data_IF_015777292972
#
_entry.id   IF_015777292972
#
_cell.length_a   1.000
_cell.length_b   1.000
_cell.length_c   1.000
_cell.angle_alpha   90.00
_cell.angle_beta   90.00
_cell.angle_gamma   90.00
#
_symmetry.space_group_name_H-M   'P 1'
#
loop_
_entity.id
_entity.type
_entity.pdbx_description
1 polymer ?
#
# COMPACT_ATOMS: atom_id res chain seq x y z
N UNK A 1 2.69 9.41 7.62
CA UNK A 1 2.25 8.89 7.78
C UNK A 1 1.73 7.71 7.23
N UNK A 2 1.12 6.50 7.67
CA UNK A 2 0.14 5.46 6.52
C UNK A 2 -0.87 5.51 7.15
N UNK A 3 -1.53 5.41 5.99
CA UNK A 3 -2.93 5.62 5.60
C UNK A 3 -3.84 3.93 5.24
N UNK A 4 -4.52 3.39 6.41
CA UNK A 4 -4.88 2.24 5.84
C UNK A 4 -6.11 2.20 5.16
N UNK A 5 -7.24 1.58 4.41
CA UNK A 5 -8.21 1.56 4.06
C UNK A 5 -8.65 0.07 3.76
N UNK A 6 -9.59 -0.14 4.60
CA UNK A 6 -9.47 -2.04 4.30
C UNK A 6 -10.56 -2.18 2.51
N UNK A 7 -11.29 -1.15 2.72
CA UNK A 7 -12.24 -1.27 0.92
C UNK A 7 -11.32 -0.53 -0.20
N UNK A 8 -11.74 -0.95 -0.90
CA UNK A 8 -11.70 -0.84 -2.53
C UNK A 8 -12.06 1.27 -2.53
N UNK A 9 -11.65 2.04 -1.47
CA UNK A 9 -12.14 3.10 -1.79
C UNK A 9 -11.08 3.92 -2.50
N UNK A 10 -11.64 4.73 -3.49
CA UNK A 10 -10.83 5.75 -4.14
C UNK A 10 -10.78 6.90 -3.44
N UNK A 11 -9.40 6.31 -3.61
CA UNK A 11 -8.54 7.39 -2.54
C UNK A 11 -8.61 9.21 -2.67
N UNK A 12 -8.40 10.10 -1.62
CA UNK A 12 -9.35 11.38 -1.77
C UNK A 12 -8.39 11.72 -3.12
N UNK A 13 -7.47 11.43 -3.51
CA UNK A 13 -7.70 11.74 -5.39
C UNK A 13 -8.14 11.77 -6.05
N UNK A 14 -9.00 10.30 -6.37
CA UNK A 14 -10.04 10.71 -7.13
C UNK A 14 -11.26 11.36 -6.89
N UNK A 15 -11.67 11.36 -5.58
CA UNK A 15 -12.77 12.41 -5.16
C UNK A 15 -12.32 13.54 -5.28
N UNK A 16 -11.12 14.40 -4.79
CA UNK A 16 -11.49 15.24 -4.90
C UNK A 16 -11.20 16.66 -6.04
N UNK A 17 -11.64 16.06 -7.38
CA UNK A 17 -11.25 16.31 -8.64
C UNK A 17 -12.71 16.36 -9.27
N UNK A 18 -13.95 15.93 -8.41
CA UNK A 18 -15.04 16.34 -8.96
C UNK A 18 -15.80 17.90 -8.00
N UNK A 19 -14.88 18.86 -7.91
CA UNK A 19 -15.98 19.80 -7.94
C UNK A 19 -17.31 20.02 -9.39
N UNK A 20 -18.11 20.31 -8.76
CA UNK A 20 -19.57 19.82 -9.86
C UNK A 20 -19.13 20.77 -11.22
N UNK A 21 -18.36 21.51 -11.46
CA UNK A 21 -18.27 22.41 -12.70
C UNK A 21 -17.26 21.56 -13.46
N UNK A 22 -16.27 20.98 -13.55
CA UNK A 22 -15.25 20.49 -14.49
C UNK A 22 -16.01 19.49 -14.85
N UNK A 23 -15.70 19.29 -16.48
CA UNK A 23 -15.61 18.37 -17.30
C UNK A 23 -15.42 16.85 -17.09
N UNK A 24 -15.75 15.48 -16.77
CA UNK A 24 -15.27 14.50 -16.56
C UNK A 24 -14.17 14.53 -17.33
N UNK A 25 -12.99 14.10 -16.39
CA UNK A 25 -11.89 14.03 -16.90
C UNK A 25 -11.89 12.67 -17.85
N UNK A 26 -11.51 12.40 -18.91
CA UNK A 26 -11.68 11.43 -19.94
C UNK A 26 -10.87 10.17 -19.31
N UNK A 27 -9.63 9.94 -18.41
CA UNK A 27 -9.79 8.52 -17.72
C UNK A 27 -10.59 8.29 -17.14
N UNK A 28 -11.46 9.55 -16.38
CA UNK A 28 -12.27 8.73 -15.25
C UNK A 28 -13.05 7.19 -15.43
N UNK A 29 -13.51 7.00 -16.62
CA UNK A 29 -14.70 5.77 -17.07
C UNK A 29 -13.11 4.57 -16.55
N UNK A 30 -12.05 4.81 -16.96
CA UNK A 30 -11.25 3.58 -17.44
C UNK A 30 -10.41 3.46 -15.60
N UNK A 31 -10.41 4.42 -14.90
CA UNK A 31 -10.15 4.77 -13.49
C UNK A 31 -11.41 4.23 -12.75
N UNK A 32 -12.15 4.40 -13.12
CA UNK A 32 -13.75 3.35 -12.21
C UNK A 32 -13.92 1.71 -12.76
N UNK A 33 -13.69 1.27 -13.56
CA UNK A 33 -13.36 -0.31 -14.46
C UNK A 33 -11.75 -0.45 -13.57
N UNK A 34 -10.81 0.31 -13.48
CA UNK A 34 -9.69 -0.27 -12.70
C UNK A 34 -10.26 -0.71 -11.13
N UNK A 35 -10.74 0.05 -10.77
CA UNK A 35 -11.61 -0.08 -9.38
C UNK A 35 -12.09 -0.81 -8.89
N UNK A 36 -13.02 -1.14 -10.10
CA UNK A 36 -14.40 -2.21 -10.13
C UNK A 36 -13.78 -3.65 -10.12
N UNK A 37 -12.66 -3.72 -11.29
CA UNK A 37 -12.01 -5.13 -11.60
C UNK A 37 -11.37 -5.23 -10.93
N UNK A 38 -10.99 -4.98 -9.50
CA UNK A 38 -9.42 -4.76 -8.48
C UNK A 38 -9.46 -6.29 -8.04
N UNK A 39 -8.21 -6.51 -7.83
CA UNK A 39 -7.63 -8.14 -7.52
C UNK A 39 -7.90 -7.96 -5.88
N UNK A 40 -9.19 -8.55 -5.19
CA UNK A 40 -9.04 -8.13 -3.42
C UNK A 40 -7.90 -9.48 -3.13
N UNK A 41 -6.94 -9.92 -3.79
CA UNK A 41 -6.00 -10.63 -3.41
C UNK A 41 -4.56 -9.64 -2.99
N UNK A 42 -4.89 -8.45 -3.23
CA UNK A 42 -3.54 -7.89 -3.52
C UNK A 42 -3.73 -6.36 -2.71
N UNK A 43 -2.85 -6.25 -1.89
CA UNK A 43 -2.51 -4.69 -1.23
C UNK A 43 -2.31 -3.62 -2.03
N UNK A 44 -2.75 -2.55 -2.50
CA UNK A 44 -2.45 -1.76 -3.44
C UNK A 44 -2.09 -0.42 -2.15
N UNK A 45 -1.16 0.00 -2.94
CA UNK A 45 -0.41 1.00 -2.00
C UNK A 45 -0.10 2.51 -3.08
N UNK A 46 0.27 3.06 -2.51
CA UNK A 46 1.11 4.22 -3.56
C UNK A 46 1.59 5.14 -1.85
N UNK A 47 2.93 5.89 -2.51
CA UNK A 47 3.74 6.92 -1.83
C UNK A 47 3.05 8.55 -2.33
N UNK A 48 2.34 9.00 -1.54
CA UNK A 48 1.78 10.03 -2.08
C UNK A 48 2.65 11.16 -1.37
N UNK A 49 3.49 12.05 -2.43
CA UNK A 49 4.51 13.10 -2.51
C UNK A 49 3.57 14.74 -2.49
N UNK A 50 2.92 14.81 -3.09
CA UNK A 50 1.72 15.86 -3.31
C UNK A 50 1.87 17.18 -2.39
N UNK A 51 1.57 16.39 -0.80
CA UNK A 51 1.53 17.26 0.51
C UNK A 51 2.63 17.96 0.71
N UNK A 52 3.91 17.17 0.33
CA UNK A 52 5.09 18.03 0.68
C UNK A 52 5.00 19.31 0.19
N UNK A 53 5.61 20.62 0.65
CA UNK A 53 6.39 21.74 0.41
C UNK A 53 7.65 21.88 0.34
N UNK A 54 8.45 21.00 -0.36
CA UNK A 54 9.68 20.77 -0.79
C UNK A 54 9.87 20.93 -2.38
N UNK A 55 11.13 21.04 -2.53
CA UNK A 55 11.22 20.73 -4.45
C UNK A 55 10.85 19.57 -4.80
N UNK A 56 10.83 19.47 -6.03
CA UNK A 56 10.42 18.64 -6.86
C UNK A 56 11.35 17.26 -7.26
N UNK A 57 12.43 17.81 -7.07
CA UNK A 57 13.65 16.69 -6.85
C UNK A 57 13.91 15.97 -5.74
N UNK A 58 13.41 16.63 -4.72
CA UNK A 58 13.75 15.83 -3.35
C UNK A 58 12.38 15.15 -3.22
N UNK A 59 11.21 15.47 -3.37
CA UNK A 59 9.79 14.60 -3.55
C UNK A 59 10.04 13.28 -4.54
N UNK A 60 10.39 13.51 -5.03
CA UNK A 60 10.74 12.45 -6.35
C UNK A 60 11.88 11.34 -5.88
N UNK A 61 13.26 12.11 -5.45
CA UNK A 61 14.07 11.08 -4.58
C UNK A 61 13.40 10.32 -3.52
N UNK A 62 12.48 11.36 -2.69
CA UNK A 62 12.17 10.56 -1.23
C UNK A 62 10.94 9.35 -2.00
N UNK A 63 10.26 9.77 -2.73
CA UNK A 63 9.60 9.02 -3.31
C UNK A 63 9.77 7.48 -3.26
N UNK A 64 11.20 7.05 -4.28
CA UNK A 64 11.74 6.33 -4.77
C UNK A 64 12.58 5.68 -3.86
N UNK A 65 13.00 6.46 -2.92
CA UNK A 65 13.56 5.88 -1.31
C UNK A 65 12.51 5.35 -0.90
N UNK A 66 11.22 5.77 -0.11
CA UNK A 66 10.58 4.94 0.12
C UNK A 66 9.89 3.82 -0.22
N UNK A 67 9.54 4.00 -1.49
CA UNK A 67 8.82 2.57 -2.24
C UNK A 67 9.88 1.79 -2.06
N UNK A 68 11.44 1.57 -2.00
CA UNK A 68 12.61 0.38 -1.45
C UNK A 68 12.40 0.57 -0.62
N UNK A 69 12.33 1.18 0.74
CA UNK A 69 11.94 0.75 1.99
C UNK A 69 11.26 -0.24 1.92
N UNK A 70 10.09 0.24 1.62
CA UNK A 70 8.84 -0.22 1.54
C UNK A 70 8.65 -1.60 1.23
N UNK A 71 8.92 -2.06 -0.42
CA UNK A 71 9.33 -3.16 -0.61
C UNK A 71 10.17 -4.07 0.10
N UNK A 72 11.19 -3.75 0.77
CA UNK A 72 12.32 -4.64 1.41
C UNK A 72 11.87 -4.79 2.41
N UNK A 73 10.38 -4.06 3.28
CA UNK A 73 9.76 -4.45 4.32
C UNK A 73 8.95 -5.39 4.14
N UNK A 74 8.09 -5.79 3.27
CA UNK A 74 7.09 -6.53 3.07
C UNK A 74 7.69 -7.65 2.25
N UNK A 75 9.03 -8.01 2.08
CA UNK A 75 10.06 -8.83 1.46
C UNK A 75 10.39 -9.24 2.88
N UNK A 76 10.41 -8.98 4.00
CA UNK A 76 11.07 -9.43 5.30
C UNK A 76 10.09 -9.99 6.12
N UNK A 77 9.00 -9.58 5.77
CA UNK A 77 7.62 -10.03 6.27
C UNK A 77 7.39 -11.28 5.51
N UNK A 78 7.35 -11.53 4.48
CA UNK A 78 7.08 -12.90 3.62
C UNK A 78 6.14 -12.45 2.38
N UNK A 79 6.58 -11.12 2.45
CA UNK A 79 5.49 -10.70 0.68
C UNK A 79 5.96 -10.28 -0.90
N UNK A 80 5.53 -10.44 -1.34
CA UNK A 80 5.95 -9.74 -2.38
C UNK A 80 5.28 -8.49 -2.44
N UNK A 81 5.56 -7.43 -3.63
CA UNK A 81 5.07 -6.27 -3.74
C UNK A 81 4.16 -5.77 -3.75
N UNK A 82 3.51 -6.82 -3.85
CA UNK A 82 1.92 -6.96 -3.91
C UNK A 82 0.68 -7.20 -2.83
N UNK A 83 1.67 -7.63 -1.94
CA UNK A 83 1.34 -7.91 -0.79
C UNK A 83 0.86 -9.56 -0.63
N UNK A 84 1.04 -10.37 -1.54
CA UNK A 84 0.62 -11.90 -1.89
C UNK A 84 1.66 -12.56 -1.15
N UNK A 85 1.66 -13.65 -0.73
CA UNK A 85 2.85 -14.24 0.16
C UNK A 85 4.29 -14.46 -0.31
N UNK A 86 4.81 -14.80 -0.83
CA UNK A 86 5.80 -15.51 -1.32
C UNK A 86 5.87 -16.95 -1.57
N UNK A 87 6.57 -17.39 -2.42
CA UNK A 87 6.54 -19.13 -2.16
C UNK A 87 7.77 -19.32 -1.54
N UNK A 88 7.73 -20.62 -0.96
CA UNK A 88 9.09 -21.34 -0.27
C UNK A 88 10.10 -20.81 -0.26
N UNK A 89 10.48 -20.54 -2.09
CA UNK A 89 11.87 -20.91 -2.69
C UNK A 89 12.10 -19.16 -2.46
N UNK A 90 11.32 -18.25 -2.48
CA UNK A 90 11.91 -16.89 -2.82
C UNK A 90 11.85 -16.51 -1.04
N UNK A 91 11.54 -17.60 0.05
CA UNK A 91 11.68 -16.78 1.40
C UNK A 91 12.66 -16.40 1.71
N UNK A 92 12.90 -15.46 2.68
CA UNK A 92 13.92 -15.09 3.41
C UNK A 92 14.28 -15.82 4.74
N UNK A 93 15.53 -16.24 5.06
CA UNK A 93 15.73 -17.16 5.99
C UNK A 93 15.30 -16.15 7.68
N UNK A 94 14.76 -17.41 8.09
CA UNK A 94 13.91 -17.22 9.45
C UNK A 94 12.82 -16.83 9.62
N UNK A 95 11.74 -16.42 8.32
CA UNK A 95 10.21 -15.94 8.25
C UNK A 95 9.81 -17.34 7.64
N UNK A 96 8.75 -17.30 8.35
CA UNK A 96 7.48 -17.85 8.33
C UNK A 96 6.84 -17.93 7.20
N UNK A 97 6.31 -19.01 6.53
CA UNK A 97 5.35 -18.97 5.26
C UNK A 97 4.03 -18.23 6.04
N UNK A 98 3.83 -16.92 4.72
CA UNK A 98 2.65 -16.66 5.19
C UNK A 98 1.09 -17.16 3.93
N UNK A 99 0.54 -17.82 4.33
CA UNK A 99 -0.84 -18.29 3.44
C UNK A 99 -1.95 -17.34 3.26
N UNK A 100 -1.99 -16.29 4.35
CA UNK A 100 -2.98 -15.20 3.27
C UNK A 100 -2.05 -13.82 2.64
N UNK A 101 -2.90 -13.58 1.85
CA UNK A 101 -2.30 -12.25 0.73
C UNK A 101 -2.40 -11.13 2.03
N UNK A 102 -1.85 -9.98 1.64
CA UNK A 102 -2.57 -8.65 2.22
C UNK A 102 -3.39 -7.75 1.34
N UNK A 103 -4.45 -6.85 1.33
CA UNK A 103 -5.57 -6.55 1.03
C UNK A 103 -5.57 -4.80 1.13
N UNK A 104 -6.68 -4.58 0.87
CA UNK A 104 -7.08 -3.23 1.02
C UNK A 104 -6.20 -2.19 0.39
N UNK A 105 -6.59 -0.88 0.94
CA UNK A 105 -5.37 0.13 0.12
C UNK A 105 -4.62 1.04 1.67
N UNK A 106 -3.68 1.60 0.80
CA UNK A 106 -2.35 2.12 1.75
C UNK A 106 -1.92 2.73 1.00
N UNK A 107 -2.34 4.32 1.88
CA UNK A 107 -1.50 5.48 1.33
C UNK A 107 -0.34 5.79 2.05
N UNK A 108 0.37 5.92 1.67
CA UNK A 108 2.10 6.23 2.25
C UNK A 108 2.40 7.56 2.36
N UNK A 109 2.11 8.22 3.36
CA UNK A 109 2.24 10.12 2.64
C UNK A 109 3.45 10.43 3.92
N UNK A 110 4.79 10.53 3.61
CA UNK A 110 6.37 11.10 4.44
C UNK A 110 5.86 12.34 4.58
N UNK A 111 6.19 12.63 5.73
CA UNK A 111 5.77 14.41 7.16
C UNK A 111 7.58 14.34 6.04
N UNK A 112 7.64 15.84 5.83
CA UNK A 112 8.34 16.82 5.44
C UNK A 112 9.77 16.58 6.75
N UNK A 113 9.73 15.91 7.75
CA UNK A 113 10.35 15.66 9.06
C UNK A 113 10.98 14.57 8.74
N UNK A 114 10.95 13.46 7.67
CA UNK A 114 11.49 12.45 7.58
C UNK A 114 12.34 12.76 6.02
N UNK A 115 12.26 14.00 5.47
CA UNK A 115 13.27 13.81 4.69
C UNK A 115 15.09 13.77 4.91
N UNK A 116 14.99 14.50 6.40
CA UNK A 116 16.41 14.22 6.66
C UNK A 116 16.42 13.59 7.58
N UNK A 117 16.22 12.45 7.88
CA UNK A 117 16.53 11.11 8.65
C UNK A 117 17.29 10.21 8.25
N UNK A 118 17.70 9.26 8.80
CA UNK A 118 18.48 8.38 7.72
C UNK A 118 17.59 7.09 8.19
N UNK A 119 18.75 6.26 7.06
CA UNK A 119 18.13 4.96 6.45
C UNK A 119 17.44 3.96 7.42
N UNK A 120 18.34 4.03 8.36
CA UNK A 120 18.15 2.99 9.58
C UNK A 120 17.00 3.42 10.26
N UNK A 121 16.33 4.97 10.51
CA UNK A 121 15.88 5.31 11.09
C UNK A 121 14.30 4.98 10.57
N UNK A 122 14.13 5.56 9.27
CA UNK A 122 13.11 5.23 8.45
C UNK A 122 12.31 3.87 8.05
N UNK A 123 13.56 2.96 8.25
CA UNK A 123 13.57 1.44 7.85
C UNK A 123 12.75 1.02 8.57
N UNK A 124 12.82 1.40 10.61
CA UNK A 124 12.37 1.14 11.43
C UNK A 124 10.81 1.33 11.59
N UNK A 125 10.80 3.07 11.05
CA UNK A 125 9.41 3.72 11.15
C UNK A 125 8.56 2.72 9.98
N UNK A 126 8.91 2.15 9.35
CA UNK A 126 8.10 1.53 7.98
C UNK A 126 7.94 0.10 8.67
N UNK A 127 8.87 -0.55 9.23
CA UNK A 127 9.28 -1.67 9.75
C UNK A 127 7.61 -2.12 10.77
N UNK A 128 7.58 -0.91 11.57
CA UNK A 128 6.58 -1.02 13.00
C UNK A 128 5.29 -0.14 12.29
N UNK A 129 5.30 0.45 11.54
CA UNK A 129 3.76 0.81 10.83
C UNK A 129 3.10 -0.06 9.88
N UNK A 130 3.98 -1.01 8.94
CA UNK A 130 3.71 -2.35 8.50
C UNK A 130 3.23 -3.69 9.29
N UNK A 131 3.56 -3.41 10.36
CA UNK A 131 3.18 -4.63 11.42
C UNK A 131 1.61 -4.14 12.01
N UNK A 132 1.51 -3.00 12.01
CA UNK A 132 0.13 -2.36 12.24
C UNK A 132 -1.57 -2.51 11.32
N UNK A 133 -0.27 -2.45 10.52
CA UNK A 133 -1.41 -2.62 9.18
C UNK A 133 -1.61 -4.21 8.97
N UNK A 134 -0.39 -4.88 9.31
CA UNK A 134 -0.78 -6.71 9.01
C UNK A 134 -1.43 -7.05 10.28
N UNK A 135 -1.75 -6.71 11.39
CA UNK A 135 -2.23 -6.47 12.73
C UNK A 135 -3.72 -6.67 12.36
N UNK A 136 -3.94 -5.23 11.82
CA UNK A 136 -5.34 -4.65 11.30
C UNK A 136 -6.44 -5.66 9.99
N UNK A 137 -5.34 -6.71 9.68
CA UNK A 137 -5.84 -7.20 8.38
C UNK A 137 -5.61 -8.83 8.78
N UNK A 138 -5.20 -8.67 10.47
CA UNK A 138 -5.72 -10.41 10.65
C UNK A 138 -7.20 -10.99 11.09
N UNK A 139 -8.22 -9.54 11.19
CA UNK A 139 -9.17 -10.02 12.13
C UNK A 139 -9.67 -10.67 10.60
N UNK A 140 -9.66 -10.72 9.72
CA UNK A 140 -10.20 -10.84 8.57
C UNK A 140 -10.62 -12.27 7.73
N UNK A 141 -11.99 -13.16 7.76
CA UNK A 141 -12.17 -14.39 7.30
C UNK A 141 -11.47 -14.68 5.50
N UNK A 142 -10.65 -15.81 6.33
CA UNK A 142 -9.93 -16.08 4.73
C UNK A 142 -10.06 -17.62 4.45
N UNK A 143 -11.00 -18.13 3.62
CA UNK A 143 -11.13 -19.20 2.81
C UNK A 143 -9.67 -19.99 3.00
N UNK A 144 -9.94 -21.30 4.01
CA UNK A 144 -8.94 -22.01 4.32
C UNK A 144 -8.68 -22.95 2.97
N UNK A 145 -9.90 -23.30 1.92
CA UNK A 145 -9.17 -24.09 0.61
C UNK A 145 -8.63 -23.46 -0.38
N UNK A 146 -8.89 -21.89 -0.50
CA UNK A 146 -8.43 -21.20 -1.43
C UNK A 146 -7.37 -20.20 -0.71
N UNK A 147 -7.19 -19.84 0.28
CA UNK A 147 -6.30 -18.77 1.14
C UNK A 147 -6.58 -17.51 0.38
N UNK A 148 -8.07 -17.49 -0.31
CA UNK A 148 -8.13 -16.20 -0.89
C UNK A 148 -9.60 -15.66 0.05
N UNK A 149 -9.80 -13.91 0.57
CA UNK A 149 -10.48 -13.41 0.96
C UNK A 149 -11.92 -14.25 0.58
N UNK A 150 -12.96 -14.10 1.85
CA UNK A 150 -14.52 -15.06 1.01
C UNK A 150 -15.41 -13.99 0.28
N UNK A 151 -14.95 -12.83 1.06
CA UNK A 151 -15.63 -11.85 0.85
C UNK A 151 -14.95 -10.91 0.16
N UNK A 152 -15.15 -10.10 -1.25
CA UNK A 152 -14.48 -8.69 -1.68
C UNK A 152 -15.40 -7.69 -0.85
N UNK A 153 -14.94 -6.80 0.13
CA UNK A 153 -15.64 -5.74 1.19
C UNK A 153 -16.35 -5.06 0.20
N UNK A 154 -17.40 -4.68 0.20
CA UNK A 154 -18.20 -3.18 -0.23
C UNK A 154 -17.28 -2.00 -0.35
#
# INVERSE_FOLDING_TARGET
MFKYHAGSFMTNWTMYRSRQYEQPHVLKPKIHEFYDNRDPNTLWWKVATQPMKVKRVVRSHWSRRLRRIFREALYLKGYDETGRPLPLEKLPKGVSLRTAPLHGTLEIEPMESLITQDDVAVKRLVRTQLDRVIETMKEWPIDKRTGAYQESPP
#
